data_IF_141021638468
#
_entry.id   IF_141021638468
#
_cell.length_a   1.000
_cell.length_b   1.000
_cell.length_c   1.000
_cell.angle_alpha   90.00
_cell.angle_beta   90.00
_cell.angle_gamma   90.00
#
_symmetry.space_group_name_H-M   'P 1'
#
loop_
_entity.id
_entity.type
_entity.pdbx_description
1 polymer ?
#
# COMPACT_ATOMS: atom_id res chain seq x y z
N UNK A 1 -18.88 -26.28 12.37
CA UNK A 1 -17.75 -26.28 13.37
C UNK A 1 -17.46 -24.39 12.34
N UNK A 2 -17.02 -23.54 13.01
CA UNK A 2 -16.38 -22.44 12.51
C UNK A 2 -14.67 -22.61 12.61
N UNK A 3 -14.31 -22.89 11.32
CA UNK A 3 -12.69 -23.39 11.62
C UNK A 3 -12.03 -21.75 11.24
N UNK A 4 -11.21 -21.19 12.21
CA UNK A 4 -10.96 -19.97 12.27
C UNK A 4 -9.41 -19.95 11.67
N UNK A 5 -9.17 -20.53 9.90
CA UNK A 5 -7.80 -20.35 9.43
C UNK A 5 -6.92 -19.10 9.79
N UNK A 6 -5.89 -18.98 10.30
CA UNK A 6 -5.00 -18.10 10.00
C UNK A 6 -4.48 -17.32 8.78
N UNK A 7 -4.34 -16.51 9.30
CA UNK A 7 -4.40 -15.62 7.58
C UNK A 7 -3.37 -14.35 8.09
N UNK A 8 -2.45 -14.35 7.20
CA UNK A 8 -1.54 -13.13 6.87
C UNK A 8 -2.15 -11.72 6.20
N UNK A 9 -1.77 -10.39 6.43
CA UNK A 9 -1.85 -9.73 5.43
C UNK A 9 -0.76 -8.55 4.89
N UNK A 10 -0.94 -8.23 4.03
CA UNK A 10 0.25 -7.08 3.51
C UNK A 10 0.09 -5.91 4.21
N UNK A 11 0.65 -5.08 4.43
CA UNK A 11 0.36 -3.70 5.02
C UNK A 11 0.24 -3.00 3.33
N UNK A 12 -0.53 -1.79 3.80
CA UNK A 12 -0.85 -1.00 2.76
C UNK A 12 -1.05 0.70 3.05
N UNK A 13 -0.61 1.20 2.15
CA UNK A 13 -1.14 2.73 2.22
C UNK A 13 -3.00 3.34 1.67
N UNK A 14 -3.23 3.65 3.57
CA UNK A 14 -4.31 4.75 2.57
C UNK A 14 -3.96 6.05 1.55
N UNK A 15 -4.58 6.10 0.75
CA UNK A 15 -3.64 7.40 -0.51
C UNK A 15 -4.19 8.84 0.30
N UNK A 16 -6.10 8.33 0.82
CA UNK A 16 -6.04 9.76 0.89
C UNK A 16 -5.84 10.06 2.71
N UNK A 17 -5.82 9.30 3.38
CA UNK A 17 -4.91 8.83 4.69
C UNK A 17 -3.83 10.10 4.93
N UNK A 18 -3.13 9.51 3.85
CA UNK A 18 -1.40 10.13 3.25
C UNK A 18 -1.20 11.35 3.09
N UNK A 19 -2.39 11.77 2.22
CA UNK A 19 -2.57 13.55 1.43
C UNK A 19 -3.32 14.64 2.36
N UNK A 20 -3.82 13.60 3.00
CA UNK A 20 -4.42 14.76 4.39
C UNK A 20 -4.00 14.67 5.53
N UNK A 21 -3.33 13.77 5.82
CA UNK A 21 -2.92 13.64 7.64
C UNK A 21 -1.26 13.78 7.37
N UNK A 22 -0.37 14.11 6.59
CA UNK A 22 1.08 13.70 6.74
C UNK A 22 1.85 15.13 6.44
N UNK A 23 2.83 15.19 6.94
CA UNK A 23 3.16 16.98 6.79
C UNK A 23 4.46 15.75 5.63
N UNK A 24 4.84 17.23 4.82
CA UNK A 24 5.79 17.66 3.65
C UNK A 24 7.23 16.31 4.04
N UNK A 25 7.80 16.24 5.20
CA UNK A 25 8.49 15.63 5.40
C UNK A 25 8.81 14.08 5.41
N UNK A 26 7.52 13.51 5.57
CA UNK A 26 6.54 11.94 5.77
C UNK A 26 6.52 11.59 4.28
N UNK A 27 6.61 12.11 2.87
CA UNK A 27 6.59 11.85 1.79
C UNK A 27 7.63 11.84 1.20
N UNK A 28 9.30 11.78 1.90
CA UNK A 28 10.37 12.11 1.83
C UNK A 28 10.61 10.56 1.45
N UNK A 29 11.58 9.79 0.11
CA UNK A 29 11.92 8.57 -0.03
C UNK A 29 11.06 7.35 -0.03
N UNK A 30 10.01 7.81 -0.58
CA UNK A 30 8.33 6.82 -0.55
C UNK A 30 8.43 5.97 -1.88
N UNK A 31 8.75 6.99 -3.03
CA UNK A 31 8.77 6.53 -4.02
C UNK A 31 10.18 6.65 -5.04
N UNK A 32 9.84 5.75 -6.08
CA UNK A 32 11.34 5.83 -7.03
C UNK A 32 10.84 6.26 -8.52
N UNK A 33 11.24 6.69 -9.17
CA UNK A 33 10.73 6.79 -10.74
C UNK A 33 11.63 5.43 -10.99
N UNK A 34 11.13 5.38 -12.51
CA UNK A 34 11.49 4.00 -12.91
C UNK A 34 13.60 4.12 -13.29
N UNK A 35 14.11 5.54 -13.73
CA UNK A 35 15.28 5.24 -13.64
C UNK A 35 16.25 4.98 -12.70
N UNK A 36 15.58 5.00 -11.20
CA UNK A 36 16.17 4.25 -9.84
C UNK A 36 15.94 6.17 -9.08
N UNK A 37 15.70 7.49 -9.59
CA UNK A 37 15.78 8.22 -8.63
C UNK A 37 14.63 8.15 -7.92
N UNK A 38 14.94 8.92 -6.31
CA UNK A 38 13.97 8.93 -5.59
C UNK A 38 13.47 10.41 -6.16
N UNK A 39 11.61 10.47 -5.74
CA UNK A 39 10.94 11.08 -5.93
C UNK A 39 11.29 12.51 -4.75
N UNK A 40 10.73 13.32 -5.29
CA UNK A 40 10.97 14.33 -4.08
C UNK A 40 9.52 14.36 -3.43
N UNK A 41 9.44 14.83 -2.39
CA UNK A 41 7.83 15.15 -1.32
C UNK A 41 6.59 15.40 -2.58
N UNK A 42 6.84 16.50 -3.47
CA UNK A 42 5.97 16.96 -4.32
C UNK A 42 5.27 15.95 -5.56
N UNK A 43 6.47 15.56 -6.15
CA UNK A 43 6.82 14.25 -6.95
C UNK A 43 5.63 13.24 -5.89
N UNK A 44 5.97 12.84 -5.30
CA UNK A 44 5.42 11.93 -4.10
C UNK A 44 3.99 12.18 -4.03
N UNK A 45 3.48 13.55 -3.68
CA UNK A 45 1.90 13.76 -3.49
C UNK A 45 1.18 13.92 -4.97
N UNK A 46 1.71 14.16 -6.32
CA UNK A 46 1.26 13.96 -7.27
C UNK A 46 0.86 12.47 -7.59
N UNK A 47 2.04 11.91 -7.56
CA UNK A 47 1.92 10.07 -7.73
C UNK A 47 0.64 9.48 -7.06
N UNK A 48 0.44 9.65 -5.86
CA UNK A 48 -0.56 9.71 -4.85
C UNK A 48 -1.76 9.79 -5.58
N UNK A 49 -2.31 11.44 -5.72
CA UNK A 49 -3.48 11.87 -6.27
C UNK A 49 -3.50 11.25 -7.70
N UNK A 50 -2.60 10.79 -8.46
CA UNK A 50 -2.97 10.37 -9.89
C UNK A 50 -3.23 8.56 -9.39
N UNK A 51 -3.24 8.06 -8.76
CA UNK A 51 -3.54 6.60 -8.28
C UNK A 51 -4.85 6.77 -7.65
N UNK A 52 -5.27 7.78 -7.10
CA UNK A 52 -6.30 8.19 -6.60
C UNK A 52 -7.40 8.63 -7.95
N UNK A 53 -6.70 8.98 -8.52
CA UNK A 53 -7.39 9.20 -10.18
C UNK A 53 -7.90 7.83 -11.28
N UNK A 54 -6.76 6.99 -11.17
CA UNK A 54 -7.06 5.50 -11.47
C UNK A 54 -8.44 4.66 -10.34
N UNK A 55 -8.57 5.16 -9.10
CA UNK A 55 -9.85 4.71 -8.41
C UNK A 55 -8.73 3.56 -7.22
N UNK A 56 -7.59 3.87 -7.47
CA UNK A 56 -6.65 3.27 -6.18
C UNK A 56 -6.77 4.12 -5.39
N UNK A 57 -7.58 3.60 -3.72
CA UNK A 57 -7.78 4.22 -2.67
C UNK A 57 -6.63 3.47 -1.54
N UNK A 58 -6.09 2.23 -2.14
CA UNK A 58 -4.85 1.85 -1.14
C UNK A 58 -4.02 1.12 -1.96
N UNK A 59 -2.46 1.56 -1.80
CA UNK A 59 -1.34 1.15 -2.48
C UNK A 59 -0.81 0.16 -1.75
N UNK A 60 -0.43 -0.99 -2.04
CA UNK A 60 0.42 -2.34 -0.91
C UNK A 60 1.51 -2.20 -0.86
N UNK A 61 2.48 -2.30 0.00
CA UNK A 61 3.51 -1.70 0.50
C UNK A 61 4.27 -3.08 0.18
N UNK A 62 5.25 -3.34 -1.22
CA UNK A 62 5.61 -4.44 -1.72
C UNK A 62 4.46 -4.97 -2.69
N UNK A 63 4.90 -6.73 -3.03
CA UNK A 63 4.24 -7.25 -3.87
C UNK A 63 3.12 -7.87 -2.73
N UNK A 64 2.08 -7.78 -3.74
CA UNK A 64 0.67 -8.69 -3.30
C UNK A 64 -0.07 -9.18 -4.20
N UNK A 65 -0.61 -10.34 -4.33
CA UNK A 65 -1.14 -11.42 -5.21
C UNK A 65 -2.65 -10.86 -5.28
N UNK A 66 -2.90 -10.57 -4.11
CA UNK A 66 -4.60 -10.77 -3.69
C UNK A 66 -4.60 -9.18 -2.87
N UNK A 67 -4.75 -8.36 -3.68
CA UNK A 67 -4.80 -7.01 -3.00
C UNK A 67 -6.45 -6.35 -4.25
N UNK A 68 -6.99 -5.48 -3.42
CA UNK A 68 -7.69 -4.99 -3.49
C UNK A 68 -7.63 -3.42 -2.97
N UNK A 69 -7.17 -2.58 -4.91
CA UNK A 69 -6.51 -1.23 -4.64
C UNK A 69 -8.15 -0.19 -4.11
N UNK A 70 -9.41 -0.72 -4.38
CA UNK A 70 -10.19 0.10 -4.38
C UNK A 70 -10.92 0.31 -2.63
N UNK A 71 -11.35 -0.63 -2.08
CA UNK A 71 -11.97 -0.54 -1.19
C UNK A 71 -10.99 -1.41 0.42
N UNK A 72 -10.46 -2.59 0.54
CA UNK A 72 -9.91 -3.65 1.15
C UNK A 72 -8.50 -3.39 1.52
N UNK A 73 -7.97 -3.20 0.32
CA UNK A 73 -5.96 -3.27 0.44
C UNK A 73 -6.13 -4.92 0.18
N UNK A 74 -5.10 -5.73 1.41
CA UNK A 74 -4.96 -7.11 1.42
C UNK A 74 -6.16 -7.91 1.77
N UNK A 75 -6.28 -9.37 0.89
CA UNK A 75 -7.60 -9.75 1.29
C UNK A 75 -7.18 -11.04 1.75
N UNK A 76 -6.03 -10.96 2.19
CA UNK A 76 -5.22 -12.13 3.41
C UNK A 76 -4.79 -13.44 2.61
N UNK A 77 -3.98 -14.09 2.92
CA UNK A 77 -3.44 -15.10 2.57
C UNK A 77 -3.05 -16.97 3.61
N UNK A 78 -3.15 -17.66 3.20
CA UNK A 78 -3.01 -18.87 4.61
C UNK A 78 -1.79 -18.57 4.62
N UNK A 79 -1.73 -18.94 6.36
CA UNK A 79 -0.24 -18.59 6.66
C UNK A 79 -0.06 -20.36 6.93
N UNK A 80 0.91 -21.03 6.12
CA UNK A 80 1.19 -22.38 6.48
C UNK A 80 2.01 -22.33 8.09
N UNK A 81 1.58 -23.34 8.64
CA UNK A 81 1.95 -23.46 9.73
C UNK A 81 3.61 -23.93 9.79
N UNK A 82 4.33 -22.91 10.44
CA UNK A 82 5.61 -22.79 10.68
C UNK A 82 6.56 -24.04 11.50
N UNK A 83 6.75 -24.79 10.83
CA UNK A 83 7.32 -26.15 11.44
C UNK A 83 8.84 -25.33 11.96
N UNK A 84 8.80 -25.37 13.33
CA UNK A 84 9.73 -25.10 14.08
C UNK A 84 10.71 -26.56 14.11
#
# INVERSE_FOLDING_TARGET
MITSERRSFHMCLDVRGALTNWRTRDFRNMFKHDDGRTMTPDEAKAELLEQLSHGHNFIPFGKCDNFDHKEHGCLGHPVEPKSN
#
